data_IF_194795714920
#
_entry.id   IF_194795714920
#
_cell.length_a   1.000
_cell.length_b   1.000
_cell.length_c   1.000
_cell.angle_alpha   90.00
_cell.angle_beta   90.00
_cell.angle_gamma   90.00
#
_symmetry.space_group_name_H-M   'P 1'
#
loop_
_entity.id
_entity.type
_entity.pdbx_description
1 polymer ?
#
# COMPACT_ATOMS: atom_id res chain seq x y z
N UNK A 1 6.71 16.27 -5.88
CA UNK A 1 5.49 16.03 -5.79
C UNK A 1 4.32 16.44 -5.17
N UNK A 2 2.96 16.77 -5.68
CA UNK A 2 2.20 17.24 -4.68
C UNK A 2 2.45 16.60 -3.44
N UNK A 3 2.30 17.92 -2.35
CA UNK A 3 2.71 17.13 -0.58
C UNK A 3 0.82 16.68 -0.69
N UNK A 4 1.09 15.49 -0.47
CA UNK A 4 -0.16 14.30 -0.33
C UNK A 4 0.24 13.99 1.14
N UNK A 5 -0.88 14.21 2.36
CA UNK A 5 -1.02 13.71 3.37
C UNK A 5 -1.48 12.27 3.48
N UNK A 6 -0.40 11.18 3.65
CA UNK A 6 -0.66 10.10 4.06
C UNK A 6 -1.44 9.76 5.49
N UNK A 7 -2.91 9.25 5.97
CA UNK A 7 -3.36 8.26 6.52
C UNK A 7 -2.95 7.22 7.44
N UNK A 8 -2.34 7.22 8.34
CA UNK A 8 -2.14 5.76 8.79
C UNK A 8 -2.99 5.56 10.30
N UNK A 9 -3.00 4.26 10.99
CA UNK A 9 -3.51 4.05 12.01
C UNK A 9 -2.63 4.98 13.29
N UNK A 10 -3.70 5.39 14.08
CA UNK A 10 -3.66 6.30 15.57
C UNK A 10 -2.59 5.45 16.37
N UNK A 11 -2.52 4.03 16.81
CA UNK A 11 -1.57 3.25 16.68
C UNK A 11 0.00 2.80 16.20
N UNK A 12 0.01 3.04 15.04
CA UNK A 12 1.45 3.52 14.40
C UNK A 12 1.86 4.39 14.31
N UNK A 13 1.18 5.65 14.73
CA UNK A 13 1.65 6.75 14.73
C UNK A 13 1.81 6.84 16.59
N UNK A 14 1.28 6.82 17.09
CA UNK A 14 2.15 6.76 18.84
C UNK A 14 3.46 5.80 18.66
N UNK A 15 3.53 4.81 18.16
CA UNK A 15 4.34 3.64 18.38
C UNK A 15 5.65 4.42 17.50
N UNK A 16 5.41 5.12 16.13
CA UNK A 16 6.45 5.95 15.61
C UNK A 16 6.74 7.37 16.55
N UNK A 17 5.92 7.87 17.51
CA UNK A 17 6.84 8.69 18.63
C UNK A 17 7.53 7.89 19.88
N UNK A 18 6.57 6.98 19.98
CA UNK A 18 7.99 6.50 21.11
C UNK A 18 9.07 6.06 21.01
N UNK A 19 9.60 5.58 19.63
CA UNK A 19 10.71 4.84 19.24
C UNK A 19 11.74 6.17 18.71
N UNK A 20 10.77 6.98 17.77
CA UNK A 20 11.79 8.16 17.86
C UNK A 20 11.93 9.50 18.78
N UNK A 21 10.69 9.25 19.52
CA UNK A 21 10.81 10.56 20.48
C UNK A 21 11.04 10.03 22.36
N UNK A 22 11.11 8.75 22.63
CA UNK A 22 11.59 8.65 23.67
C UNK A 22 12.31 7.36 23.91
N UNK A 23 13.10 6.62 22.70
CA UNK A 23 14.09 5.87 22.32
C UNK A 23 13.91 4.85 22.75
N UNK A 24 12.28 4.24 22.66
CA UNK A 24 11.53 2.94 23.13
C UNK A 24 11.90 1.98 21.83
N UNK A 25 12.61 0.97 21.91
CA UNK A 25 12.78 0.17 20.80
C UNK A 25 12.06 -0.78 20.48
N UNK A 26 11.30 -1.26 21.67
CA UNK A 26 10.06 -2.18 21.98
C UNK A 26 9.22 -2.50 20.85
N UNK A 27 9.13 -1.35 20.33
CA UNK A 27 8.01 -1.20 18.67
C UNK A 27 8.96 -1.21 17.43
N UNK A 28 9.89 -1.69 17.42
CA UNK A 28 10.46 -0.99 15.87
C UNK A 28 9.81 -2.36 14.80
N UNK A 29 9.90 -3.55 15.42
CA UNK A 29 9.25 -4.46 14.63
C UNK A 29 7.85 -4.23 13.93
N UNK A 30 7.12 -3.53 15.22
CA UNK A 30 5.42 -3.68 15.03
C UNK A 30 5.10 -2.77 13.76
N UNK A 31 5.98 -0.83 13.58
CA UNK A 31 6.27 0.10 13.04
C UNK A 31 6.95 -0.59 12.09
N UNK A 32 7.89 -1.50 11.45
CA UNK A 32 7.84 -1.47 9.99
C UNK A 32 6.67 -2.59 9.54
N UNK A 33 6.30 -3.40 10.49
CA UNK A 33 5.32 -4.27 9.44
C UNK A 33 4.48 -3.05 9.21
N UNK A 34 4.11 -2.36 10.09
CA UNK A 34 2.75 -1.10 9.98
C UNK A 34 3.23 -0.33 8.53
N UNK A 35 4.46 0.35 8.73
CA UNK A 35 4.94 0.92 7.57
C UNK A 35 4.56 0.29 5.94
N UNK A 36 5.64 -0.97 5.98
CA UNK A 36 5.02 -1.87 4.90
C UNK A 36 3.61 -2.33 4.50
N UNK A 37 2.58 -2.60 5.77
CA UNK A 37 1.69 -2.39 5.45
C UNK A 37 1.03 -1.46 4.82
N UNK A 38 1.07 -0.04 5.03
CA UNK A 38 0.59 1.16 4.12
C UNK A 38 1.49 1.50 3.07
N UNK A 39 2.50 0.79 3.00
CA UNK A 39 3.32 1.31 1.47
C UNK A 39 2.51 0.23 0.48
N UNK A 40 2.25 -1.11 0.93
CA UNK A 40 1.55 -1.85 0.05
C UNK A 40 0.19 -1.49 -0.50
N UNK A 41 -0.67 -0.88 0.61
CA UNK A 41 -2.05 -0.53 0.44
C UNK A 41 -2.17 0.64 -1.22
N UNK A 42 -0.69 1.81 -0.45
CA UNK A 42 -0.81 3.06 -1.43
C UNK A 42 -0.52 2.53 -2.64
N UNK A 43 0.34 1.53 -2.80
CA UNK A 43 0.56 0.55 -4.47
C UNK A 43 -0.78 -0.06 -4.95
N UNK A 44 -0.99 -0.41 -4.28
CA UNK A 44 -2.26 -1.30 -4.55
C UNK A 44 -3.45 -0.06 -4.64
N UNK A 45 -3.48 0.97 -4.24
CA UNK A 45 -4.60 1.85 -4.86
C UNK A 45 -3.78 2.74 -5.98
N UNK A 46 -3.29 2.92 -6.37
CA UNK A 46 -2.20 3.27 -7.25
C UNK A 46 -2.76 2.39 -8.66
N UNK A 47 -2.17 1.47 -8.73
CA UNK A 47 -2.64 0.26 -9.46
C UNK A 47 -3.73 0.35 -9.58
N UNK A 48 -4.64 0.63 -8.82
CA UNK A 48 -6.15 0.33 -9.11
C UNK A 48 -6.84 1.73 -9.68
N UNK A 49 -6.14 2.57 -9.55
CA UNK A 49 -6.67 4.28 -10.17
C UNK A 49 -6.20 3.75 -11.37
N UNK A 50 -4.81 3.36 -12.15
CA UNK A 50 -4.42 3.46 -13.38
C UNK A 50 -5.17 2.39 -14.04
N UNK A 51 -5.20 1.61 -13.42
CA UNK A 51 -6.37 0.14 -14.40
C UNK A 51 -8.02 0.98 -14.58
N UNK A 52 -8.22 1.85 -13.33
CA UNK A 52 -9.45 2.36 -13.39
C UNK A 52 -10.23 3.82 -14.83
N UNK A 53 -8.67 4.01 -15.03
CA UNK A 53 -8.17 5.26 -15.76
C UNK A 53 -7.23 5.10 -17.46
N UNK A 54 -7.04 4.28 -17.23
CA UNK A 54 -6.33 3.79 -18.48
C UNK A 54 -7.09 4.21 -19.25
N UNK A 55 -6.48 4.42 -20.59
CA UNK A 55 -7.28 5.21 -22.20
C UNK A 55 -6.99 3.93 -22.93
N UNK A 56 -6.36 2.79 -22.88
CA UNK A 56 -5.97 1.98 -23.99
C UNK A 56 -6.96 0.68 -23.09
N UNK A 57 -7.37 -0.30 -23.87
CA UNK A 57 -7.71 -1.63 -23.59
C UNK A 57 -6.63 -2.79 -22.77
N UNK A 58 -5.38 -2.25 -24.09
CA UNK A 58 -4.04 -3.25 -23.50
C UNK A 58 -3.66 -2.50 -21.99
N UNK A 59 -3.06 -1.34 -22.44
CA UNK A 59 -3.16 -1.00 -20.91
C UNK A 59 -3.80 -1.09 -19.53
N UNK A 60 -4.87 -1.15 -19.95
CA UNK A 60 -6.17 -1.37 -18.99
C UNK A 60 -6.17 -2.75 -18.74
N UNK A 61 -5.98 -3.95 -19.57
CA UNK A 61 -5.49 -5.35 -19.23
C UNK A 61 -4.26 -5.68 -18.31
N UNK A 62 -2.81 -4.58 -18.66
CA UNK A 62 -1.94 -4.55 -18.06
C UNK A 62 -2.14 -4.08 -16.77
N UNK A 63 -2.74 -3.37 -16.14
CA UNK A 63 -2.67 -2.69 -14.73
C UNK A 63 -4.05 -3.98 -14.46
N UNK A 64 -5.39 -4.79 -15.09
CA UNK A 64 -5.82 -5.38 -14.20
C UNK A 64 -4.69 -6.64 -13.70
N UNK A 65 -4.04 -7.01 -14.49
CA UNK A 65 -2.96 -8.20 -14.36
C UNK A 65 -2.45 -8.20 -13.23
N UNK A 66 -1.78 -6.81 -13.40
CA UNK A 66 -0.25 -6.25 -12.34
C UNK A 66 -1.17 -6.51 -10.82
N UNK A 67 -2.24 -5.76 -11.14
CA UNK A 67 -3.48 -6.02 -9.34
C UNK A 67 -3.73 -7.23 -9.16
N UNK A 68 -4.33 -7.99 -9.86
CA UNK A 68 -4.95 -9.58 -9.65
C UNK A 68 -3.81 -10.48 -9.10
N UNK A 69 -2.17 -10.20 -9.66
CA UNK A 69 -0.94 -10.74 -9.75
C UNK A 69 -0.68 -10.43 -8.41
N UNK A 70 -0.41 -9.07 -8.01
CA UNK A 70 0.00 -9.01 -6.92
C UNK A 70 -1.20 -8.68 -5.64
N UNK A 71 -2.75 -9.05 -5.65
CA UNK A 71 -3.33 -9.81 -4.75
C UNK A 71 -3.62 -11.61 -4.49
N UNK A 72 -2.92 -12.10 -5.09
CA UNK A 72 -2.74 -13.68 -5.09
C UNK A 72 -3.59 -13.88 -5.39
N UNK A 73 -4.83 -13.31 -6.43
CA UNK A 73 -5.76 -13.96 -6.91
C UNK A 73 -5.06 -15.30 -7.94
N UNK A 74 -5.54 -16.24 -7.96
CA UNK A 74 -5.60 -17.10 -9.38
C UNK A 74 -5.88 -17.08 -10.06
N UNK A 75 -5.44 -17.51 -11.48
CA UNK A 75 -5.56 -17.44 -12.69
C UNK A 75 -6.99 -17.47 -13.28
N UNK A 76 -7.21 -18.47 -12.87
CA UNK A 76 -8.61 -19.37 -12.31
C UNK A 76 -9.94 -18.41 -12.26
N UNK A 77 -9.48 -17.72 -11.38
CA UNK A 77 -10.64 -17.01 -10.36
C UNK A 77 -10.70 -15.50 -11.18
N UNK A 78 -10.11 -15.65 -11.75
CA UNK A 78 -9.47 -13.60 -12.77
C UNK A 78 -10.63 -13.84 -14.19
N UNK A 79 -11.92 -14.12 -13.43
CA UNK A 79 -13.18 -13.59 -14.63
C UNK A 79 -13.61 -12.11 -15.08
#
# INVERSE_FOLDING_TARGET
>A
MKNKNVQIPYELFFQLLQYHLMDMDESEEKIKEGLEKKLNSLVERELYSRYKTAPTEEEKEKYRQEYLDRRGIPKDFRW
#
